data_IF_403195953811
#
_entry.id   IF_403195953811
#
_cell.length_a   1.000
_cell.length_b   1.000
_cell.length_c   1.000
_cell.angle_alpha   90.00
_cell.angle_beta   90.00
_cell.angle_gamma   90.00
#
_symmetry.space_group_name_H-M   'P 1'
#
loop_
_entity.id
_entity.type
_entity.pdbx_description
1 polymer ?
#
# COMPACT_ATOMS: atom_id res chain seq x y z
N UNK A 1 -18.93 7.29 -10.75
CA UNK A 1 -17.78 6.96 -9.84
C UNK A 1 -18.19 5.93 -8.91
N UNK A 2 -18.35 4.81 -8.75
CA UNK A 2 -18.53 3.81 -7.13
C UNK A 2 -17.87 4.19 -6.00
N UNK A 3 -18.80 4.61 -5.11
CA UNK A 3 -17.83 4.69 -4.08
C UNK A 3 -17.06 3.85 -3.40
N UNK A 4 -15.27 4.36 -3.63
CA UNK A 4 -13.89 3.47 -2.99
C UNK A 4 -14.87 2.32 -1.50
N UNK A 5 -15.58 2.88 -1.03
CA UNK A 5 -15.47 1.82 0.25
C UNK A 5 -16.54 1.00 0.35
N UNK A 6 -17.19 0.79 -0.97
CA UNK A 6 -17.91 -0.24 -1.71
C UNK A 6 -17.28 -1.37 -2.49
N UNK A 7 -15.83 -0.68 -3.06
CA UNK A 7 -15.42 -1.57 -3.95
C UNK A 7 -14.67 -3.04 -2.80
N UNK A 8 -15.25 -3.95 -3.70
CA UNK A 8 -14.31 -5.74 -3.28
C UNK A 8 -12.87 -5.31 -2.35
N UNK A 9 -11.99 -4.92 -3.11
CA UNK A 9 -10.53 -4.71 -2.83
C UNK A 9 -10.37 -3.42 -1.42
N UNK A 10 -11.32 -2.16 -1.75
CA UNK A 10 -11.58 -2.02 -0.01
C UNK A 10 -12.18 -2.87 0.97
N UNK A 11 -12.94 -4.04 0.87
CA UNK A 11 -13.70 -4.99 1.64
C UNK A 11 -12.69 -5.49 2.40
N UNK A 12 -11.69 -6.23 1.08
CA UNK A 12 -10.64 -6.71 1.78
C UNK A 12 -9.14 -6.50 2.43
N UNK A 13 -9.31 -5.29 2.02
CA UNK A 13 -8.76 -4.24 2.90
C UNK A 13 -8.73 -3.85 4.75
N UNK A 14 -10.25 -3.62 4.83
CA UNK A 14 -11.20 -3.38 5.91
C UNK A 14 -10.97 -4.78 6.35
N UNK A 15 -10.92 -6.00 6.19
CA UNK A 15 -10.59 -7.57 6.62
C UNK A 15 -9.18 -7.30 7.21
N UNK A 16 -8.26 -7.23 6.58
CA UNK A 16 -7.07 -7.98 6.40
C UNK A 16 -6.42 -6.37 7.54
N UNK A 17 -6.76 -5.53 7.54
CA UNK A 17 -6.50 -4.45 8.73
C UNK A 17 -6.92 -4.84 10.53
N UNK A 18 -8.05 -5.80 10.41
CA UNK A 18 -8.44 -6.59 11.54
C UNK A 18 -7.51 -7.44 11.99
N UNK A 19 -6.54 -8.27 10.95
CA UNK A 19 -5.51 -9.25 11.01
C UNK A 19 -4.30 -8.39 11.46
N UNK A 20 -3.99 -6.97 11.09
CA UNK A 20 -3.08 -6.27 11.22
C UNK A 20 -2.82 -5.45 12.70
N UNK A 21 -4.22 -5.06 12.81
CA UNK A 21 -4.09 -4.46 14.31
C UNK A 21 -3.61 -5.54 15.31
N UNK A 22 -3.00 -6.62 15.28
CA UNK A 22 -2.78 -7.49 15.98
C UNK A 22 -0.99 -7.74 16.08
N UNK A 23 -0.59 -7.38 15.14
CA UNK A 23 0.94 -6.99 14.55
C UNK A 23 1.53 -6.23 15.20
N UNK A 24 2.74 -6.69 16.02
CA UNK A 24 3.70 -5.56 16.60
C UNK A 24 4.72 -5.29 15.77
N UNK A 25 5.34 -4.01 15.25
CA UNK A 25 6.56 -3.63 14.71
C UNK A 25 8.01 -4.53 14.74
N UNK A 26 8.05 -4.40 16.00
CA UNK A 26 9.61 -5.35 16.44
C UNK A 26 9.23 -6.92 16.09
N UNK A 27 7.68 -7.55 16.33
CA UNK A 27 7.72 -8.80 15.67
C UNK A 27 7.98 -8.87 13.96
N UNK A 28 7.50 -8.33 12.68
CA UNK A 28 7.96 -8.07 12.25
C UNK A 28 8.86 -7.61 11.46
N UNK A 29 9.55 -6.96 12.19
CA UNK A 29 11.16 -6.99 12.22
C UNK A 29 11.82 -7.72 12.73
N UNK A 30 11.74 -8.70 13.07
CA UNK A 30 12.37 -10.16 14.03
C UNK A 30 11.92 -10.98 12.72
N UNK A 31 10.85 -11.23 12.10
CA UNK A 31 10.59 -12.10 11.63
C UNK A 31 11.00 -12.03 10.22
N UNK A 32 10.98 -10.74 9.68
CA UNK A 32 11.54 -10.20 8.53
C UNK A 32 12.97 -9.39 8.41
N UNK A 33 13.92 -9.81 8.82
CA UNK A 33 15.64 -9.27 8.80
C UNK A 33 15.93 -7.90 7.57
N UNK A 34 15.28 -8.64 6.04
CA UNK A 34 15.07 -7.70 5.34
C UNK A 34 14.02 -6.58 5.00
N UNK A 35 13.30 -6.23 6.15
CA UNK A 35 12.15 -5.54 5.99
C UNK A 35 12.42 -4.46 5.73
N UNK A 36 13.53 -3.53 6.09
CA UNK A 36 14.18 -1.99 5.67
C UNK A 36 13.89 -1.99 4.22
N UNK A 37 15.13 -3.44 3.26
CA UNK A 37 15.36 -3.19 2.34
C UNK A 37 14.03 -3.37 1.16
N UNK A 38 13.10 -4.13 1.60
CA UNK A 38 11.74 -4.29 1.13
C UNK A 38 10.66 -3.39 1.03
N UNK A 39 10.67 -2.61 1.86
CA UNK A 39 10.15 -1.40 2.58
C UNK A 39 10.93 -0.28 2.47
N UNK A 40 11.97 0.09 1.75
CA UNK A 40 12.52 1.33 1.14
C UNK A 40 12.46 1.60 -0.05
N UNK A 41 12.16 2.98 -0.77
CA UNK A 41 12.68 2.78 -2.09
C UNK A 41 14.05 4.26 -2.05
N UNK A 42 15.19 3.85 -2.62
CA UNK A 42 16.20 5.02 -2.48
C UNK A 42 16.38 5.47 -4.01
N UNK A 43 15.97 6.92 -3.84
CA UNK A 43 16.23 7.83 -5.21
C UNK A 43 16.91 9.07 -5.00
N UNK A 44 18.26 8.69 -5.14
CA UNK A 44 19.51 9.44 -4.51
C UNK A 44 18.71 11.05 -5.39
N UNK A 45 18.93 11.93 -4.31
CA UNK A 45 19.63 12.24 -2.47
C UNK A 45 18.67 11.76 -1.74
N UNK A 46 17.21 11.19 -2.16
CA UNK A 46 16.39 10.78 -0.97
C UNK A 46 16.30 9.69 -0.66
N UNK A 47 15.81 8.92 0.58
CA UNK A 47 15.44 7.38 1.15
C UNK A 47 14.05 7.84 1.44
N UNK A 48 12.89 7.10 0.59
CA UNK A 48 12.08 6.81 1.22
C UNK A 48 11.53 5.38 2.30
N UNK A 49 12.04 5.37 3.24
CA UNK A 49 11.41 4.56 4.46
C UNK A 49 9.93 4.07 4.68
N UNK A 50 9.23 3.54 4.20
CA UNK A 50 7.91 2.84 4.77
C UNK A 50 7.68 2.01 5.98
N UNK A 51 9.29 1.28 6.01
CA UNK A 51 9.26 -0.52 6.58
C UNK A 51 8.73 -0.18 8.09
N UNK A 52 8.38 0.85 8.42
CA UNK A 52 8.08 1.11 10.27
C UNK A 52 6.39 1.39 9.94
N UNK A 53 5.78 1.03 9.04
CA UNK A 53 4.69 1.14 8.72
C UNK A 53 3.75 -0.45 9.31
N UNK A 54 2.56 -0.46 10.02
CA UNK A 54 1.89 -1.92 9.76
C UNK A 54 1.72 -2.43 8.35
N UNK A 55 2.42 -3.09 7.72
CA UNK A 55 2.57 -3.17 6.37
C UNK A 55 3.04 -4.82 6.50
N UNK A 56 2.63 -5.34 5.71
CA UNK A 56 3.32 -6.92 4.99
C UNK A 56 3.26 -6.38 3.54
N UNK A 57 3.86 -7.81 2.60
CA UNK A 57 4.13 -7.71 1.42
C UNK A 57 2.51 -7.74 0.95
N UNK A 58 1.48 -8.81 1.46
CA UNK A 58 0.20 -9.04 0.85
C UNK A 58 -0.53 -7.52 1.48
N UNK A 59 -0.39 -6.71 2.34
CA UNK A 59 -1.03 -5.46 2.96
C UNK A 59 -0.19 -4.39 1.66
N UNK A 60 0.53 -4.43 0.73
CA UNK A 60 1.03 -3.81 -0.41
C UNK A 60 0.38 -4.62 -1.58
N UNK A 61 0.15 -5.86 -1.49
CA UNK A 61 -0.48 -5.90 -2.68
C UNK A 61 -2.00 -5.92 -2.58
N UNK A 62 -2.17 -5.73 -1.50
CA UNK A 62 -4.09 -5.36 -1.13
C UNK A 62 -4.50 -4.04 -1.48
N UNK A 63 -3.56 -3.00 -1.23
CA UNK A 63 -3.41 -1.75 -1.31
C UNK A 63 -3.33 -1.29 -3.00
N UNK A 64 -2.26 -2.01 -4.09
CA UNK A 64 -1.94 -1.94 -4.78
C UNK A 64 -3.32 -2.52 -5.88
N UNK A 65 -3.98 -3.25 -5.33
CA UNK A 65 -5.20 -3.77 -5.92
C UNK A 65 -6.57 -2.50 -5.84
N UNK A 66 -6.59 -2.15 -4.66
CA UNK A 66 -7.59 -1.05 -4.35
C UNK A 66 -6.97 -0.01 -5.44
N UNK A 67 -5.87 0.39 -5.81
CA UNK A 67 -5.70 1.53 -6.33
C UNK A 67 -5.45 1.28 -7.59
N UNK A 68 -5.38 0.17 -8.38
CA UNK A 68 -6.44 -0.14 -9.40
C UNK A 68 -7.62 -0.43 -10.08
N UNK A 69 -8.36 -0.68 -8.91
CA UNK A 69 -9.55 -0.61 -9.22
C UNK A 69 -10.07 1.28 -8.67
N UNK A 70 -9.61 1.63 -8.32
CA UNK A 70 -9.70 3.67 -8.16
C UNK A 70 -9.11 3.43 -9.87
N UNK A 71 -8.79 3.22 -10.65
CA UNK A 71 -8.25 3.34 -11.77
C UNK A 71 -7.50 5.07 -11.35
N UNK A 72 -6.72 4.74 -10.59
CA UNK A 72 -5.39 5.95 -10.55
C UNK A 72 -4.28 5.68 -11.52
N UNK A 73 -4.34 4.86 -12.11
CA UNK A 73 -3.02 4.58 -13.70
C UNK A 73 -3.95 5.81 -14.50
N UNK A 74 -5.64 5.40 -14.80
CA UNK A 74 -6.02 6.29 -16.00
C UNK A 74 -5.85 7.52 -15.55
N UNK A 75 -6.50 8.06 -14.11
CA UNK A 75 -6.24 9.33 -13.69
C UNK A 75 -4.64 10.07 -13.25
N UNK A 76 -4.15 9.50 -13.16
CA UNK A 76 -2.93 9.79 -13.59
C UNK A 76 -2.21 10.36 -15.00
N UNK A 77 -2.92 9.71 -15.98
CA UNK A 77 -2.50 9.57 -17.91
C UNK A 77 -3.68 11.29 -17.59
N UNK A 78 -4.79 11.14 -16.98
CA UNK A 78 -5.35 12.29 -17.67
C UNK A 78 -4.94 13.15 -16.82
N UNK A 79 -4.30 13.73 -15.87
CA UNK A 79 -3.87 14.91 -15.03
C UNK A 79 -2.39 15.40 -15.96
N UNK A 80 -2.08 14.18 -16.51
CA UNK A 80 -0.35 14.63 -17.58
C UNK A 80 -1.26 14.99 -18.66
N UNK A 81 -2.13 14.09 -19.69
CA UNK A 81 -2.91 14.54 -20.33
C UNK A 81 -3.30 16.47 -20.51
N UNK A 82 -3.87 16.50 -19.38
CA UNK A 82 -4.47 17.92 -19.30
C UNK A 82 -5.53 17.52 -19.62
N UNK A 83 -6.75 16.77 -19.24
CA UNK A 83 -7.75 16.56 -19.55
C UNK A 83 -8.57 17.15 -18.61
N UNK A 84 -9.70 17.51 -19.08
CA UNK A 84 -10.56 18.29 -17.92
C UNK A 84 -11.65 17.41 -16.73
#
# INVERSE_FOLDING_TARGET
MQDRTSLPSWKKLENHALDMKSQHMSELFKQNPKRFEQFSIQLAPFLLDYSKNLISASTMDMLFNLAKECDVEAWREKMFSGER
#
